data_IF_183489683590
#
_entry.id   IF_183489683590
#
_cell.length_a   1.000
_cell.length_b   1.000
_cell.length_c   1.000
_cell.angle_alpha   90.00
_cell.angle_beta   90.00
_cell.angle_gamma   90.00
#
_symmetry.space_group_name_H-M   'P 1'
#
loop_
_entity.id
_entity.type
_entity.pdbx_description
1 polymer ?
#
# COMPACT_ATOMS: atom_id res chain seq x y z
N UNK A 1 18.03 -7.81 -22.35
CA UNK A 1 16.78 -8.13 -22.51
C UNK A 1 15.50 -7.84 -21.64
N UNK A 2 15.46 -6.34 -21.32
CA UNK A 2 14.35 -6.15 -22.45
C UNK A 2 13.09 -5.77 -21.83
N UNK A 3 12.04 -5.55 -21.06
CA UNK A 3 10.37 -5.23 -20.89
C UNK A 3 9.64 -5.41 -19.35
N UNK A 4 10.81 -4.70 -18.66
CA UNK A 4 9.88 -4.46 -17.18
C UNK A 4 10.05 -3.02 -16.96
N UNK A 5 10.21 -1.94 -17.96
CA UNK A 5 9.85 -0.10 -17.83
C UNK A 5 8.55 0.67 -17.94
N UNK A 6 8.03 -0.40 -18.95
CA UNK A 6 6.67 -0.36 -19.76
C UNK A 6 5.27 -0.02 -19.00
N UNK A 7 5.46 -0.40 -17.40
CA UNK A 7 4.18 -0.71 -17.15
C UNK A 7 3.36 0.74 -16.65
N UNK A 8 4.35 1.61 -16.32
CA UNK A 8 4.21 2.81 -15.36
C UNK A 8 3.78 3.92 -16.18
N UNK A 9 4.19 3.55 -17.92
CA UNK A 9 4.00 4.70 -18.58
C UNK A 9 2.60 4.88 -19.07
N UNK A 10 1.99 3.99 -18.62
CA UNK A 10 0.17 4.06 -18.87
C UNK A 10 -0.90 4.68 -18.20
N UNK A 11 0.42 5.19 -17.02
CA UNK A 11 -0.77 5.80 -16.22
C UNK A 11 -1.59 7.04 -15.99
N UNK A 12 -0.18 7.65 -17.21
CA UNK A 12 -0.60 9.17 -17.83
C UNK A 12 -1.87 9.43 -17.99
N UNK A 13 -2.54 8.79 -19.30
CA UNK A 13 -3.31 9.32 -20.08
C UNK A 13 -5.02 9.17 -18.93
N UNK A 14 -5.40 9.94 -17.88
CA UNK A 14 -6.96 9.59 -17.53
C UNK A 14 -6.78 10.87 -16.96
N UNK A 15 -6.39 11.93 -16.77
CA UNK A 15 -6.55 13.58 -16.42
C UNK A 15 -6.89 14.77 -17.78
N UNK A 16 -7.03 14.58 -18.79
CA UNK A 16 -7.95 15.34 -19.59
C UNK A 16 -9.17 16.32 -19.19
N UNK A 17 -9.12 16.44 -17.81
CA UNK A 17 -10.49 17.05 -17.47
C UNK A 17 -9.14 18.23 -16.36
N UNK A 18 -9.96 19.91 -16.49
CA UNK A 18 -8.69 20.61 -16.14
C UNK A 18 -9.20 21.07 -14.11
N UNK A 19 -9.78 20.13 -13.73
CA UNK A 19 -9.08 20.03 -12.31
C UNK A 19 -7.34 20.04 -12.40
N UNK A 20 -7.24 20.73 -11.29
CA UNK A 20 -5.31 20.18 -10.67
C UNK A 20 -5.75 18.82 -10.45
N UNK A 21 -3.76 18.08 -11.19
CA UNK A 21 -3.62 17.11 -10.81
C UNK A 21 -4.20 16.95 -8.83
N UNK A 22 -4.76 15.70 -8.68
CA UNK A 22 -4.17 15.73 -7.06
C UNK A 22 -2.59 15.64 -6.96
N UNK A 23 -2.31 15.81 -5.60
CA UNK A 23 -0.88 16.22 -5.48
C UNK A 23 -0.40 14.27 -4.99
N UNK A 24 -1.58 13.53 -4.98
CA UNK A 24 -1.83 12.62 -4.63
C UNK A 24 -1.91 10.83 -5.83
N UNK A 25 -1.39 10.08 -5.30
CA UNK A 25 -1.95 8.94 -6.51
C UNK A 25 -3.19 8.27 -5.68
N UNK A 26 -4.22 8.08 -6.98
CA UNK A 26 -5.52 7.20 -6.71
C UNK A 26 -5.30 5.55 -7.25
N UNK A 27 -5.27 4.89 -6.29
CA UNK A 27 -5.47 3.32 -6.93
C UNK A 27 -6.73 3.00 -6.51
N UNK A 28 -6.66 1.67 -7.72
CA UNK A 28 -7.85 0.43 -7.65
C UNK A 28 -8.40 0.23 -6.17
N UNK A 29 -9.36 -0.38 -5.39
CA UNK A 29 -9.15 -1.15 -4.57
C UNK A 29 -8.19 -2.46 -4.63
N UNK A 30 -7.77 -2.81 -5.86
CA UNK A 30 -7.27 -4.16 -5.79
C UNK A 30 -6.10 -3.90 -5.84
N UNK A 31 -5.54 -3.34 -6.70
CA UNK A 31 -4.00 -2.32 -6.27
C UNK A 31 -3.79 -2.45 -4.89
N UNK A 32 -4.61 -1.25 -4.04
CA UNK A 32 -4.33 -1.21 -3.24
C UNK A 32 -4.02 -2.63 -1.88
N UNK A 33 -5.05 -3.65 -2.57
CA UNK A 33 -4.93 -4.41 -1.52
C UNK A 33 -3.46 -5.49 -1.91
N UNK A 34 -3.35 -5.19 -3.16
CA UNK A 34 -1.85 -5.76 -3.75
C UNK A 34 -0.55 -5.29 -3.22
N UNK A 35 -0.90 -3.73 -3.08
CA UNK A 35 0.07 -3.41 -2.34
C UNK A 35 0.54 -3.32 -1.19
N UNK A 36 0.26 -3.51 -0.39
CA UNK A 36 0.20 -3.73 0.94
C UNK A 36 0.00 -4.79 1.16
N UNK A 37 -0.44 -5.91 1.09
CA UNK A 37 -0.25 -7.44 1.08
C UNK A 37 1.28 -8.03 0.78
N UNK A 38 2.03 -7.36 -0.37
CA UNK A 38 3.15 -7.34 -0.93
C UNK A 38 4.17 -6.18 0.10
N UNK A 39 3.80 -5.12 0.80
CA UNK A 39 4.79 -4.77 1.68
C UNK A 39 4.60 -5.44 3.04
N UNK A 40 3.36 -5.90 3.30
CA UNK A 40 3.36 -6.61 5.00
C UNK A 40 3.68 -8.20 4.97
N UNK A 41 3.76 -9.08 3.77
CA UNK A 41 4.33 -10.25 3.45
C UNK A 41 5.91 -9.93 3.10
N UNK A 42 6.30 -8.84 2.89
CA UNK A 42 7.86 -8.93 2.87
C UNK A 42 8.57 -8.02 4.04
N UNK A 43 7.81 -7.87 5.14
CA UNK A 43 8.09 -6.77 5.75
C UNK A 43 8.96 -5.62 4.73
N UNK A 44 8.67 -5.02 4.25
CA UNK A 44 9.19 -3.99 3.80
C UNK A 44 8.77 -2.94 4.02
N UNK A 45 9.75 -2.08 5.15
CA UNK A 45 9.39 -1.13 6.20
C UNK A 45 9.55 0.36 5.49
N UNK A 46 10.32 0.12 3.99
CA UNK A 46 9.53 1.08 2.89
C UNK A 46 8.74 1.45 2.31
N UNK A 47 8.31 0.51 1.85
CA UNK A 47 6.82 0.39 1.18
C UNK A 47 5.91 1.07 2.15
N UNK A 48 6.31 0.55 3.45
CA UNK A 48 5.09 0.56 4.51
C UNK A 48 5.06 1.99 5.12
N UNK A 49 5.67 2.55 5.25
CA UNK A 49 5.93 4.06 5.41
C UNK A 49 5.75 5.19 4.14
N UNK A 50 5.85 4.58 2.98
CA UNK A 50 5.49 5.58 1.63
C UNK A 50 3.85 5.61 1.48
N UNK A 51 3.11 4.11 2.03
CA UNK A 51 1.77 4.10 2.14
C UNK A 51 1.25 4.73 3.51
N UNK A 52 1.96 5.21 4.15
CA UNK A 52 1.79 5.92 5.56
C UNK A 52 1.85 7.32 5.39
N UNK A 53 2.71 7.48 4.55
CA UNK A 53 3.07 8.89 4.21
C UNK A 53 2.01 10.01 2.79
N UNK A 54 1.61 8.62 2.40
CA UNK A 54 0.56 9.16 1.13
C UNK A 54 -1.09 8.89 2.22
N UNK A 55 -1.32 8.22 3.10
CA UNK A 55 -2.16 8.61 3.79
C UNK A 55 -2.43 9.44 4.54
N UNK A 56 -1.10 9.57 4.76
CA UNK A 56 -1.55 11.50 6.02
C UNK A 56 -1.29 12.28 4.97
N UNK A 57 -0.75 12.51 4.06
CA UNK A 57 -1.06 13.81 3.13
C UNK A 57 -2.67 13.49 2.85
N UNK A 58 -3.41 12.25 2.01
CA UNK A 58 -4.79 11.95 1.61
C UNK A 58 -5.55 12.86 2.97
N UNK A 59 -5.50 12.24 4.37
CA UNK A 59 -6.46 12.99 5.37
C UNK A 59 -5.77 14.22 6.25
N UNK A 60 -5.03 14.88 5.30
CA UNK A 60 -4.43 16.29 5.51
C UNK A 60 -5.50 17.47 4.32
N UNK A 61 -5.39 16.43 2.99
CA UNK A 61 -6.09 16.97 2.18
C UNK A 61 -7.80 16.84 2.44
N UNK A 62 -7.76 16.00 2.41
CA UNK A 62 -9.46 15.60 3.12
C UNK A 62 -9.82 16.50 4.01
N UNK A 63 -9.58 17.00 5.15
CA UNK A 63 -9.97 17.43 6.07
C UNK A 63 -9.61 19.72 5.43
N UNK A 64 -8.80 19.69 4.50
CA UNK A 64 -9.41 20.72 3.71
C UNK A 64 -10.61 21.11 3.14
N UNK A 65 -11.04 19.92 2.83
CA UNK A 65 -12.41 19.91 1.91
C UNK A 65 -12.32 19.01 0.70
N UNK A 66 -10.75 18.45 0.37
CA UNK A 66 -10.55 17.65 -0.83
C UNK A 66 -11.59 15.94 -0.74
N UNK A 67 -12.58 16.18 -0.65
CA UNK A 67 -13.46 14.92 -0.91
C UNK A 67 -13.05 13.61 -1.47
N UNK A 68 -12.21 13.71 -2.32
CA UNK A 68 -11.53 12.91 -3.23
C UNK A 68 -10.36 12.39 -2.51
N UNK A 69 -9.85 13.14 -1.50
CA UNK A 69 -8.70 12.52 -0.79
C UNK A 69 -9.06 11.55 0.31
N UNK A 70 -10.24 12.29 0.94
CA UNK A 70 -11.06 11.76 1.52
C UNK A 70 -11.30 10.67 1.80
N UNK A 71 -12.20 10.35 0.53
CA UNK A 71 -12.96 8.65 -0.12
C UNK A 71 -11.24 8.14 -0.23
N UNK A 72 -10.45 8.84 -0.74
CA UNK A 72 -9.50 7.80 -0.97
C UNK A 72 -8.59 7.07 0.06
N UNK A 73 -8.56 7.88 1.57
CA UNK A 73 -7.96 7.66 2.76
C UNK A 73 -8.65 6.62 3.08
N UNK A 74 -10.32 6.37 3.19
CA UNK A 74 -10.86 5.68 3.40
C UNK A 74 -10.67 4.15 3.12
N UNK A 75 -10.75 4.27 1.78
CA UNK A 75 -10.28 2.92 1.09
C UNK A 75 -9.11 2.61 1.60
N UNK A 76 -7.70 3.35 1.51
CA UNK A 76 -6.61 3.02 1.97
C UNK A 76 -7.10 2.26 3.72
N UNK A 77 -7.53 3.21 4.98
CA UNK A 77 -7.46 2.66 5.94
C UNK A 77 -8.33 1.36 6.20
N UNK A 78 -9.43 1.06 4.91
CA UNK A 78 -10.11 0.04 5.33
C UNK A 78 -9.13 -1.23 4.38
N UNK A 79 -8.32 -0.95 3.58
CA UNK A 79 -7.56 -2.04 3.37
C UNK A 79 -6.21 -2.54 4.50
N UNK A 80 -5.71 -1.43 5.49
CA UNK A 80 -4.89 -1.43 6.09
C UNK A 80 -5.40 -2.53 7.35
N UNK A 81 -6.96 -1.94 7.89
CA UNK A 81 -7.24 -2.57 8.62
C UNK A 81 -7.81 -4.00 8.79
N UNK A 82 -8.49 -4.26 7.29
CA UNK A 82 -8.70 -5.28 6.83
C UNK A 82 -7.66 -6.59 6.44
N UNK A 83 -6.58 -6.38 6.32
CA UNK A 83 -5.36 -7.00 5.73
C UNK A 83 -5.15 -7.97 7.18
N UNK A 84 -5.65 -9.89 6.21
CA UNK A 84 -5.41 -10.96 7.28
C UNK A 84 -4.14 -11.61 6.94
N UNK A 85 -3.15 -11.20 7.43
CA UNK A 85 -1.63 -11.70 7.27
C UNK A 85 -1.81 -13.46 7.56
N UNK A 86 -0.67 -13.86 6.59
CA UNK A 86 -1.11 -15.49 6.14
C UNK A 86 -0.17 -16.16 7.96
N UNK A 87 -0.77 -16.91 7.83
CA UNK A 87 -0.36 -18.05 9.13
C UNK A 87 1.01 -17.91 9.09
N UNK A 88 1.13 -17.77 10.21
CA UNK A 88 3.43 -18.17 10.31
C UNK A 88 3.62 -19.16 10.10
N UNK A 89 4.26 -20.12 9.14
CA UNK A 89 4.61 -21.46 9.68
C UNK A 89 5.30 -21.91 10.76
N UNK A 90 4.81 -22.48 11.50
CA UNK A 90 5.30 -22.95 12.54
C UNK A 90 6.42 -23.69 12.44
N UNK A 91 7.02 -23.18 12.99
CA UNK A 91 8.74 -23.69 13.31
C UNK A 91 8.83 -24.56 14.24
N UNK A 92 8.75 -25.97 13.93
CA UNK A 92 8.93 -27.07 14.98
C UNK A 92 10.28 -26.32 15.54
N UNK A 93 10.42 -26.13 16.87
CA UNK A 93 11.61 -26.18 17.71
C UNK A 93 12.40 -27.52 17.63
N UNK A 94 13.26 -26.95 17.12
CA UNK A 94 14.22 -28.25 16.76
C UNK A 94 14.95 -29.23 18.52
N UNK A 95 13.66 -29.50 19.02
CA UNK A 95 14.01 -30.47 20.31
C UNK A 95 15.22 -31.40 20.46
N UNK A 96 15.85 -31.37 19.40
CA UNK A 96 17.45 -32.13 19.52
C UNK A 96 18.60 -31.72 19.74
N UNK A 97 18.70 -30.00 19.53
CA UNK A 97 19.46 -29.00 19.96
C UNK A 97 19.35 -28.14 21.15
N UNK A 98 18.48 -28.44 22.10
CA UNK A 98 17.70 -27.60 22.69
C UNK A 98 18.20 -28.32 24.04
N UNK A 99 19.82 -28.10 24.17
CA UNK A 99 20.58 -27.56 25.57
C UNK A 99 21.74 -27.85 25.67
N UNK A 100 22.26 -26.57 25.19
CA UNK A 100 23.55 -25.92 25.75
C UNK A 100 23.82 -25.02 26.48
N UNK A 101 23.13 -25.22 27.87
CA UNK A 101 23.37 -24.04 28.54
C UNK A 101 25.20 -23.13 28.79
#
# INVERSE_FOLDING_TARGET
MKKIILIFSIFLLIISCGKKEPSYQIYTRDEKKLIYKEAKDNENQEKLKEIQDLMNTLEIEGKKGDKTAYDEFYEWDEVVKLYIAPPKKYKKPDLLNGMKW
#
